data_IF_998333735392
#
_entry.id   IF_998333735392
#
_cell.length_a   1.000
_cell.length_b   1.000
_cell.length_c   1.000
_cell.angle_alpha   90.00
_cell.angle_beta   90.00
_cell.angle_gamma   90.00
#
_symmetry.space_group_name_H-M   'P 1'
#
loop_
_entity.id
_entity.type
_entity.pdbx_description
1 polymer ?
#
# COMPACT_ATOMS: atom_id res chain seq x y z
N UNK A 1 18.25 16.68 3.67
CA UNK A 1 18.14 15.28 3.22
C UNK A 1 18.58 13.64 3.66
N UNK A 2 18.39 13.74 4.99
CA UNK A 2 18.61 12.61 5.71
C UNK A 2 18.32 11.51 5.10
N UNK A 3 18.44 10.95 4.34
CA UNK A 3 18.31 9.36 4.02
C UNK A 3 18.55 8.75 4.94
N UNK A 4 17.34 8.37 5.31
CA UNK A 4 17.27 7.83 7.19
C UNK A 4 17.93 6.24 6.66
N UNK A 5 18.39 5.80 6.64
CA UNK A 5 19.15 3.77 6.19
C UNK A 5 18.72 3.33 7.08
N UNK A 6 17.43 3.34 8.24
CA UNK A 6 16.90 2.83 9.14
C UNK A 6 16.19 1.39 8.26
N UNK A 7 16.47 0.72 7.29
CA UNK A 7 16.56 -0.67 6.55
C UNK A 7 18.02 -1.49 6.20
N UNK A 8 19.08 -0.26 6.37
CA UNK A 8 20.74 -0.89 6.38
C UNK A 8 20.82 -1.18 7.60
N UNK A 9 20.54 -1.18 8.78
CA UNK A 9 20.36 -1.48 10.20
C UNK A 9 19.66 -2.17 10.36
N UNK A 10 19.15 -2.96 9.91
CA UNK A 10 18.08 -4.17 9.83
C UNK A 10 18.75 -5.29 9.90
N UNK A 11 18.19 -6.24 10.61
CA UNK A 11 19.47 -7.53 10.14
C UNK A 11 18.01 -8.31 9.26
N UNK A 12 18.99 -9.03 8.65
CA UNK A 12 17.48 -10.10 7.29
C UNK A 12 16.79 -10.68 7.90
N UNK A 13 16.64 -10.93 9.49
CA UNK A 13 15.27 -11.32 9.60
C UNK A 13 14.53 -10.64 9.69
N UNK A 14 14.92 -9.46 10.67
CA UNK A 14 13.59 -8.54 10.70
C UNK A 14 13.22 -7.33 9.32
N UNK A 15 14.43 -7.51 8.47
CA UNK A 15 13.65 -7.52 7.02
C UNK A 15 12.49 -8.20 6.60
N UNK A 16 12.89 -9.47 6.81
CA UNK A 16 11.74 -10.18 6.22
C UNK A 16 10.27 -10.57 7.01
N UNK A 17 10.63 -10.23 8.28
CA UNK A 17 9.19 -9.96 9.12
C UNK A 17 8.59 -8.66 9.18
N UNK A 18 9.45 -7.42 8.86
CA UNK A 18 8.68 -6.15 8.53
C UNK A 18 8.22 -6.36 6.99
N UNK A 19 8.84 -7.36 5.95
CA UNK A 19 8.10 -7.45 4.99
C UNK A 19 6.32 -8.29 4.90
N UNK A 20 6.89 -9.01 5.76
CA UNK A 20 5.45 -9.76 6.10
C UNK A 20 4.43 -8.87 6.66
N UNK A 21 4.69 -8.12 7.26
CA UNK A 21 3.89 -7.37 8.12
C UNK A 21 3.18 -6.20 6.90
N UNK A 22 4.49 -5.80 6.16
CA UNK A 22 3.51 -4.62 5.22
C UNK A 22 2.84 -5.78 4.10
N UNK A 23 3.27 -6.39 3.76
CA UNK A 23 2.28 -7.42 2.97
C UNK A 23 0.94 -7.54 3.35
N UNK A 24 1.25 -8.08 4.64
CA UNK A 24 -0.19 -8.23 5.12
C UNK A 24 -1.00 -7.05 5.48
N UNK A 25 -0.31 -5.39 5.67
CA UNK A 25 -0.65 -4.07 5.67
C UNK A 25 -2.00 -4.19 4.70
N UNK A 26 -0.96 -4.00 3.09
CA UNK A 26 -1.10 -3.46 2.07
C UNK A 26 -2.36 -4.22 1.90
N UNK A 27 -2.40 -6.19 1.86
CA UNK A 27 -3.66 -6.59 1.08
C UNK A 27 -4.89 -6.39 2.49
N UNK A 28 -4.87 -6.51 3.46
CA UNK A 28 -5.81 -5.63 4.30
C UNK A 28 -6.05 -4.28 4.28
N UNK A 29 -5.67 -2.90 3.44
CA UNK A 29 -6.00 -2.55 2.87
C UNK A 29 -6.90 -2.35 1.80
N UNK A 30 -5.98 -2.95 0.87
CA UNK A 30 -6.91 -3.49 -0.21
C UNK A 30 -7.83 -4.07 -0.09
N UNK A 31 -8.19 -4.84 0.65
CA UNK A 31 -9.12 -5.68 1.03
C UNK A 31 -10.81 -3.87 0.93
N UNK A 32 -10.28 -3.58 2.68
CA UNK A 32 -10.99 -2.05 2.75
C UNK A 32 -11.36 -1.54 1.80
N UNK A 33 -10.29 -0.75 1.25
CA UNK A 33 -10.52 -0.27 -0.04
C UNK A 33 -11.59 -0.65 -1.10
N UNK A 34 -11.56 -1.98 -1.66
CA UNK A 34 -12.08 -2.70 -2.37
C UNK A 34 -13.82 -2.58 -1.72
N UNK A 35 -14.43 -3.53 -0.67
CA UNK A 35 -15.51 -2.52 0.01
C UNK A 35 -15.78 -1.36 -0.31
N UNK A 36 -15.23 -0.19 0.30
CA UNK A 36 -15.33 1.38 -0.15
C UNK A 36 -15.23 1.76 -1.18
N UNK A 37 -14.74 1.22 -2.51
CA UNK A 37 -14.98 0.88 -3.60
C UNK A 37 -16.97 0.51 -3.87
N UNK A 38 -17.21 -0.55 -3.53
CA UNK A 38 -18.41 -0.91 -4.33
C UNK A 38 -19.40 0.33 -3.34
N UNK A 39 -19.29 0.41 -2.28
CA UNK A 39 -20.43 1.05 -1.58
C UNK A 39 -20.51 2.44 -2.25
N UNK A 40 -19.65 3.45 -2.70
CA UNK A 40 -19.46 4.00 -3.39
C UNK A 40 -19.78 4.13 -4.84
N UNK A 41 -19.51 3.14 -5.59
CA UNK A 41 -20.10 2.80 -6.88
C UNK A 41 -21.54 2.91 -6.45
N UNK A 42 -22.16 2.18 -5.60
CA UNK A 42 -23.95 1.87 -5.14
C UNK A 42 -23.73 2.91 -4.46
N UNK A 43 -23.75 3.98 -4.22
CA UNK A 43 -24.13 5.48 -3.37
C UNK A 43 -24.42 6.30 -4.77
N UNK A 44 -23.17 6.37 -5.64
CA UNK A 44 -22.80 6.94 -6.96
C UNK A 44 -24.05 7.23 -7.96
N UNK A 45 -24.55 5.40 -7.85
CA UNK A 45 -25.47 4.93 -8.76
C UNK A 45 -27.22 5.61 -8.18
N UNK A 46 -26.73 5.35 -6.95
CA UNK A 46 -28.61 5.62 -6.21
C UNK A 46 -28.81 6.98 -6.16
N UNK A 47 -27.73 8.05 -6.00
CA UNK A 47 -27.68 9.22 -5.71
C UNK A 47 -27.34 10.19 -7.10
N UNK A 48 -27.09 9.48 -8.10
CA UNK A 48 -27.17 9.95 -9.01
C UNK A 48 -25.75 11.28 -9.53
N UNK A 49 -24.75 11.06 -8.28
CA UNK A 49 -23.97 11.48 -7.67
C UNK A 49 -22.85 11.45 -8.42
N UNK A 50 -22.22 11.16 -9.83
CA UNK A 50 -21.39 10.87 -10.35
C UNK A 50 -20.23 11.28 -9.86
N UNK A 51 -19.82 12.63 -9.20
CA UNK A 51 -18.53 12.92 -8.36
C UNK A 51 -17.82 12.16 -7.55
N UNK A 52 -18.60 10.78 -7.21
CA UNK A 52 -17.63 10.00 -6.09
C UNK A 52 -17.00 8.74 -6.84
N UNK A 53 -17.50 8.73 -8.46
CA UNK A 53 -16.87 8.24 -9.16
C UNK A 53 -14.75 8.43 -9.34
N UNK A 54 -15.11 10.09 -9.51
CA UNK A 54 -13.89 10.54 -9.46
C UNK A 54 -13.16 10.50 -7.92
N UNK A 55 -13.57 10.55 -6.98
CA UNK A 55 -13.28 10.37 -5.82
C UNK A 55 -12.44 8.74 -5.40
N UNK A 56 -13.28 8.11 -6.30
CA UNK A 56 -13.24 6.26 -6.32
C UNK A 56 -11.80 6.28 -7.30
N UNK A 57 -11.90 6.63 -8.29
CA UNK A 57 -10.74 6.54 -9.49
C UNK A 57 -9.19 7.25 -8.38
N UNK A 58 -9.33 8.61 -7.84
CA UNK A 58 -8.66 9.32 -7.31
C UNK A 58 -8.37 8.34 -6.05
N UNK A 59 -8.72 7.59 -5.04
CA UNK A 59 -8.14 6.78 -4.36
C UNK A 59 -6.83 6.13 -4.08
N UNK A 60 -7.22 5.30 -5.32
CA UNK A 60 -6.30 3.99 -5.81
C UNK A 60 -4.73 5.24 -5.60
N UNK A 61 -4.34 6.84 -5.88
CA UNK A 61 -2.86 6.41 -5.48
C UNK A 61 -2.69 7.10 -4.18
N UNK A 62 -3.56 6.50 -3.21
CA UNK A 62 -3.05 6.52 -1.94
C UNK A 62 -2.24 4.95 -1.55
N UNK A 63 -2.40 4.13 -2.61
CA UNK A 63 -1.47 2.98 -2.24
C UNK A 63 -0.13 3.07 -2.62
N UNK A 64 0.26 4.27 -3.35
CA UNK A 64 1.56 4.33 -3.98
C UNK A 64 2.70 4.17 -2.84
N UNK A 65 2.91 4.64 -1.94
CA UNK A 65 3.87 5.03 -0.98
C UNK A 65 3.92 3.48 -0.76
N UNK A 66 2.54 2.84 -0.19
CA UNK A 66 2.98 1.26 0.78
C UNK A 66 3.82 0.47 -0.54
N UNK A 67 3.27 0.64 -1.54
CA UNK A 67 3.98 -0.08 -2.85
C UNK A 67 5.63 0.08 -2.75
N UNK A 68 5.63 1.35 -2.75
CA UNK A 68 7.24 2.19 -2.46
C UNK A 68 8.04 1.49 -1.79
N UNK A 69 7.21 1.41 -0.42
CA UNK A 69 7.78 0.93 0.74
C UNK A 69 8.23 -0.27 0.91
N UNK A 70 7.23 -1.45 0.02
CA UNK A 70 7.75 -2.55 -0.24
C UNK A 70 8.47 -2.78 -0.84
N UNK A 71 8.31 -2.52 -2.39
CA UNK A 71 9.81 -2.52 -3.62
C UNK A 71 11.05 -2.31 -2.43
N UNK A 72 11.37 -1.46 -1.87
CA UNK A 72 12.16 -0.99 -1.29
C UNK A 72 12.84 -1.69 -0.17
N UNK A 73 12.33 -2.28 0.66
CA UNK A 73 12.06 -3.20 1.49
C UNK A 73 12.50 -4.61 0.87
N UNK A 74 12.41 -5.44 -0.07
CA UNK A 74 11.95 -6.28 -0.99
C UNK A 74 13.69 -6.30 -1.91
N UNK A 75 14.46 -5.33 -2.71
CA UNK A 75 15.47 -5.25 -3.05
C UNK A 75 16.31 -4.59 -2.16
N UNK A 76 16.00 -4.24 -1.05
CA UNK A 76 17.41 -4.37 0.16
C UNK A 76 17.62 -5.73 0.50
N UNK A 77 16.72 -6.72 1.09
CA UNK A 77 16.50 -7.90 1.26
C UNK A 77 17.44 -8.98 -0.12
N UNK A 78 17.21 -8.58 -1.64
CA UNK A 78 17.26 -9.10 -2.27
C UNK A 78 19.11 -9.13 -2.45
N UNK A 79 19.27 -7.40 -2.42
CA UNK A 79 20.55 -7.26 -2.16
C UNK A 79 21.65 -8.01 -1.03
N UNK A 80 21.08 -8.70 -0.11
CA UNK A 80 22.12 -8.79 1.16
C UNK A 80 21.98 -10.48 0.91
N UNK A 81 20.90 -10.88 0.03
CA UNK A 81 21.05 -12.40 -0.32
C UNK A 81 21.71 -13.31 -2.19
N UNK A 82 21.89 -11.83 -2.44
CA UNK A 82 23.30 -12.09 -3.94
C UNK A 82 24.28 -11.94 -3.48
#
# INVERSE_FOLDING_TARGET
MKENNKLADLTLEELLVKQKKAKAAVIGLGIVMAIALIILIYLALKNKNYALLGVAGGSAITLLPSFIALKQIETEIKSRKS
#
